data_IF_056474435178
#
_entry.id   IF_056474435178
#
_cell.length_a   1.000
_cell.length_b   1.000
_cell.length_c   1.000
_cell.angle_alpha   90.00
_cell.angle_beta   90.00
_cell.angle_gamma   90.00
#
_symmetry.space_group_name_H-M   'P 1'
#
loop_
_entity.id
_entity.type
_entity.pdbx_description
1 polymer ?
#
# COMPACT_ATOMS: atom_id res chain seq x y z
N UNK A 1 -4.32 10.56 -28.89
CA UNK A 1 -3.79 9.07 -28.79
C UNK A 1 -4.59 8.28 -28.15
N UNK A 2 -4.64 7.06 -28.44
CA UNK A 2 -5.40 5.83 -27.71
C UNK A 2 -4.63 5.21 -26.55
N UNK A 3 -4.53 5.28 -25.16
CA UNK A 3 -4.29 4.12 -24.66
C UNK A 3 -4.72 3.23 -24.25
N UNK A 4 -3.65 2.03 -24.57
CA UNK A 4 -4.10 0.72 -24.88
C UNK A 4 -3.56 -0.21 -23.11
N UNK A 5 -2.86 0.52 -22.74
CA UNK A 5 -2.01 0.10 -20.95
C UNK A 5 -1.65 0.50 -19.99
N UNK A 6 -1.76 0.56 -18.92
CA UNK A 6 -0.67 1.30 -18.17
C UNK A 6 0.21 0.15 -17.71
N UNK A 7 1.45 0.47 -17.36
CA UNK A 7 2.37 -0.64 -16.81
C UNK A 7 3.03 0.07 -16.09
N UNK A 8 3.48 -0.46 -14.95
CA UNK A 8 4.64 -0.20 -13.86
C UNK A 8 5.76 0.10 -14.32
N UNK A 9 6.98 0.90 -13.83
CA UNK A 9 8.30 0.68 -14.69
C UNK A 9 8.95 -0.56 -14.06
N UNK A 10 9.05 -1.07 -12.95
CA UNK A 10 9.86 -2.21 -12.60
C UNK A 10 9.14 -3.42 -13.05
N UNK A 11 8.10 -3.32 -13.48
CA UNK A 11 7.35 -4.78 -14.26
C UNK A 11 7.71 -4.56 -15.78
N UNK A 12 7.55 -3.26 -16.77
CA UNK A 12 8.60 -2.86 -18.18
C UNK A 12 10.07 -3.59 -17.83
N UNK A 13 10.90 -3.37 -16.69
CA UNK A 13 12.14 -3.57 -16.45
C UNK A 13 12.42 -4.94 -16.39
N UNK A 14 11.41 -5.57 -16.09
CA UNK A 14 11.46 -7.53 -16.00
C UNK A 14 11.60 -7.89 -17.37
N UNK A 15 10.15 -7.30 -18.04
CA UNK A 15 10.16 -8.01 -19.32
C UNK A 15 11.25 -7.37 -20.29
N UNK A 16 11.71 -6.42 -20.00
CA UNK A 16 13.51 -6.33 -20.81
C UNK A 16 14.44 -7.38 -20.58
N UNK A 17 14.42 -7.71 -19.54
CA UNK A 17 15.63 -8.26 -18.44
C UNK A 17 14.94 -9.88 -19.25
N UNK A 18 13.54 -10.51 -18.55
CA UNK A 18 13.12 -11.69 -18.97
C UNK A 18 12.63 -12.44 -20.06
N UNK A 19 12.81 -11.54 -21.24
CA UNK A 19 12.06 -11.87 -22.60
C UNK A 19 12.70 -13.54 -22.59
N UNK A 20 13.81 -13.86 -22.69
CA UNK A 20 14.57 -14.44 -23.35
C UNK A 20 14.80 -15.69 -22.19
N UNK A 21 14.47 -15.35 -20.79
CA UNK A 21 14.20 -16.68 -19.87
C UNK A 21 13.30 -17.44 -19.86
N UNK A 22 13.99 -19.15 -19.70
CA UNK A 22 13.26 -20.07 -19.69
C UNK A 22 12.93 -20.81 -18.68
N UNK A 23 14.01 -20.46 -17.08
CA UNK A 23 13.51 -21.21 -15.96
C UNK A 23 13.16 -19.72 -15.04
N UNK A 24 12.47 -20.94 -13.91
CA UNK A 24 12.00 -19.74 -12.94
C UNK A 24 13.22 -19.48 -12.45
N UNK A 25 13.15 -17.89 -12.26
CA UNK A 25 13.74 -16.86 -11.61
C UNK A 25 13.26 -16.04 -10.66
N UNK A 26 13.61 -15.95 -9.44
CA UNK A 26 13.25 -14.95 -8.38
C UNK A 26 14.14 -13.34 -8.96
N UNK A 27 13.70 -12.24 -9.16
CA UNK A 27 14.73 -11.07 -9.27
C UNK A 27 14.03 -10.50 -8.56
N UNK A 28 15.00 -9.41 -7.98
CA UNK A 28 14.83 -8.17 -7.56
C UNK A 28 15.06 -6.76 -8.60
N UNK A 29 14.39 -5.68 -8.63
CA UNK A 29 14.24 -4.72 -9.31
C UNK A 29 14.66 -3.47 -8.50
N UNK A 30 16.08 -2.87 -8.05
CA UNK A 30 15.65 -1.81 -7.47
C UNK A 30 15.99 -0.68 -8.16
N UNK A 31 15.14 0.06 -8.33
CA UNK A 31 14.98 1.55 -8.81
C UNK A 31 14.62 2.55 -8.73
N UNK A 32 16.03 3.65 -8.63
CA UNK A 32 16.41 4.85 -7.84
C UNK A 32 16.21 5.55 -9.31
N UNK A 33 15.79 6.50 -9.21
CA UNK A 33 15.53 7.45 -10.40
C UNK A 33 15.67 8.88 -9.75
N UNK A 34 15.27 9.68 -10.17
CA UNK A 34 15.32 11.58 -10.00
C UNK A 34 14.57 11.36 -9.09
N UNK A 35 13.69 11.13 -8.83
CA UNK A 35 12.50 11.77 -7.71
C UNK A 35 11.68 10.87 -6.26
N UNK A 36 11.74 8.95 -6.95
CA UNK A 36 11.78 7.93 -6.12
C UNK A 36 12.61 6.86 -6.46
N UNK A 37 12.57 6.29 -5.37
CA UNK A 37 13.22 4.77 -4.90
C UNK A 37 11.71 3.82 -5.27
N UNK A 38 12.07 2.90 -6.11
CA UNK A 38 11.29 1.54 -5.75
C UNK A 38 11.84 0.01 -5.73
N UNK A 39 11.47 -0.63 -4.89
CA UNK A 39 11.80 -2.14 -5.11
C UNK A 39 10.80 -2.61 -5.33
N UNK A 40 10.97 -3.96 -6.48
CA UNK A 40 9.88 -4.95 -6.59
C UNK A 40 10.49 -6.19 -6.79
N UNK A 41 9.89 -7.31 -6.34
CA UNK A 41 10.59 -8.77 -5.97
C UNK A 41 9.32 -9.85 -7.27
N UNK A 42 9.79 -9.90 -8.39
CA UNK A 42 9.52 -10.73 -9.16
C UNK A 42 10.10 -12.29 -9.50
N UNK A 43 8.66 -13.04 -9.68
CA UNK A 43 9.14 -14.41 -10.18
C UNK A 43 8.94 -14.75 -11.57
N UNK A 44 9.65 -14.75 -12.60
CA UNK A 44 9.77 -15.31 -13.87
C UNK A 44 9.78 -16.52 -14.02
N UNK A 45 9.21 -17.05 -15.32
CA UNK A 45 8.71 -18.63 -15.22
C UNK A 45 7.81 -18.69 -16.22
N UNK A 46 8.40 -19.77 -17.66
CA UNK A 46 7.84 -20.09 -18.93
C UNK A 46 6.55 -18.94 -19.16
N UNK A 47 7.54 -17.53 -19.06
CA UNK A 47 7.05 -16.87 -20.55
C UNK A 47 6.00 -15.74 -18.92
N UNK A 48 5.69 -16.42 -18.28
CA UNK A 48 4.73 -15.41 -17.11
C UNK A 48 5.89 -14.62 -15.83
N UNK A 49 5.28 -13.69 -15.80
CA UNK A 49 5.99 -12.71 -15.05
C UNK A 49 4.53 -12.09 -14.35
N UNK A 50 5.00 -12.67 -12.89
CA UNK A 50 4.63 -12.29 -11.41
C UNK A 50 5.38 -11.55 -10.13
N UNK A 51 4.64 -10.56 -10.31
CA UNK A 51 5.08 -9.14 -9.10
C UNK A 51 4.79 -10.30 -7.73
N UNK A 52 5.10 -10.58 -7.01
CA UNK A 52 5.13 -10.99 -5.66
C UNK A 52 5.44 -9.99 -4.60
N UNK A 53 5.70 -9.00 -4.41
CA UNK A 53 5.83 -7.67 -4.20
C UNK A 53 6.15 -6.18 -4.36
N UNK A 54 6.20 -5.18 -3.76
CA UNK A 54 6.15 -4.14 -3.87
C UNK A 54 6.68 -2.90 -2.57
N UNK A 55 7.63 -2.48 -2.79
CA UNK A 55 8.08 -1.12 -1.55
C UNK A 55 8.34 0.05 -2.26
N UNK A 56 8.33 0.92 -1.95
CA UNK A 56 9.69 2.18 -1.77
C UNK A 56 9.67 3.61 -1.27
N UNK A 57 10.07 4.49 -1.91
CA UNK A 57 10.21 6.07 -0.98
C UNK A 57 9.63 7.19 -1.91
N UNK A 58 8.96 7.54 -1.95
CA UNK A 58 8.39 8.44 -3.08
C UNK A 58 9.20 9.79 -3.07
N UNK A 59 9.56 9.82 -1.84
CA UNK A 59 10.42 11.40 -1.75
C UNK A 59 12.02 10.97 -1.50
N UNK A 60 12.49 10.09 -2.18
CA UNK A 60 14.01 9.86 -2.52
C UNK A 60 14.61 9.28 -3.88
N UNK A 61 15.03 10.45 -4.35
CA UNK A 61 15.77 10.48 -5.76
C UNK A 61 17.10 11.30 -5.54
N UNK A 62 17.16 11.16 -6.78
CA UNK A 62 18.74 11.53 -7.54
C UNK A 62 18.74 13.41 -6.64
N UNK A 63 17.49 13.96 -6.81
CA UNK A 63 17.28 15.36 -5.91
C UNK A 63 17.64 15.48 -4.89
N UNK A 64 17.59 14.35 -3.82
CA UNK A 64 18.03 14.55 -2.60
C UNK A 64 19.19 14.76 -2.99
N UNK A 65 20.03 13.80 -3.39
CA UNK A 65 21.59 14.63 -3.84
C UNK A 65 21.87 15.75 -4.29
N UNK A 66 21.32 15.83 -4.78
CA UNK A 66 21.17 18.00 -5.75
C UNK A 66 21.13 18.25 -4.55
N UNK A 67 20.13 17.88 -3.74
CA UNK A 67 20.17 18.97 -2.40
C UNK A 67 21.07 19.10 -1.58
N UNK A 68 21.42 18.07 -1.01
CA UNK A 68 22.51 17.75 -0.05
C UNK A 68 23.83 18.38 -0.52
N UNK A 69 24.26 18.44 -2.07
CA UNK A 69 25.58 19.07 -2.21
C UNK A 69 25.56 20.43 -2.57
N UNK A 70 24.09 20.95 -3.25
CA UNK A 70 23.58 22.59 -2.52
C UNK A 70 23.95 22.72 -1.80
N UNK A 71 23.22 22.09 -0.46
CA UNK A 71 23.40 22.66 0.82
C UNK A 71 24.85 22.73 1.02
N UNK A 72 25.73 21.94 1.20
CA UNK A 72 27.48 21.90 1.37
C UNK A 72 27.93 22.95 0.69
N UNK A 73 27.58 23.75 -0.81
CA UNK A 73 28.13 24.10 -1.49
C UNK A 73 27.63 25.93 -1.03
N UNK A 74 26.13 25.90 -0.48
CA UNK A 74 25.76 27.59 0.57
C UNK A 74 26.48 27.85 1.61
N UNK A 75 26.80 26.78 2.56
CA UNK A 75 27.15 26.49 3.44
C UNK A 75 28.76 27.06 3.41
N UNK A 76 29.55 26.37 2.54
CA UNK A 76 30.51 26.46 1.90
C UNK A 76 31.53 28.23 1.87
N UNK A 77 30.24 28.83 0.92
CA UNK A 77 30.12 29.80 0.36
C UNK A 77 29.83 31.04 1.66
N UNK A 78 28.68 30.70 2.62
CA UNK A 78 28.24 31.39 3.29
C UNK A 78 29.51 31.83 4.82
N UNK A 79 30.44 30.29 5.04
CA UNK A 79 31.74 30.12 5.64
C UNK A 79 32.77 31.69 5.36
N UNK A 80 32.83 31.20 3.91
CA UNK A 80 34.01 32.15 3.08
C UNK A 80 33.73 33.67 3.28
N UNK A 81 32.61 33.86 2.89
CA UNK A 81 32.39 35.16 2.41
C UNK A 81 31.45 35.83 2.97
N UNK A 82 30.81 34.99 4.15
CA UNK A 82 29.59 35.81 5.20
C UNK A 82 28.12 35.78 4.27
N UNK A 83 28.34 35.80 3.02
CA UNK A 83 27.04 36.14 1.91
C UNK A 83 26.11 34.59 1.98
N UNK A 84 24.44 34.89 1.88
CA UNK A 84 23.58 33.98 2.67
C UNK A 84 23.00 34.10 0.51
N UNK A 85 23.61 32.93 -0.29
CA UNK A 85 23.03 33.11 -1.59
C UNK A 85 21.58 31.79 -1.57
N UNK A 86 21.02 31.60 -0.39
CA UNK A 86 19.91 30.80 -0.63
C UNK A 86 18.64 31.78 -1.23
N UNK A 87 18.93 33.09 -0.85
CA UNK A 87 17.70 34.35 -1.04
C UNK A 87 17.95 34.59 -2.62
N UNK A 88 18.97 34.30 -3.30
CA UNK A 88 19.21 34.71 -4.59
C UNK A 88 18.90 33.56 -5.80
N UNK A 89 17.96 34.02 -6.23
CA UNK A 89 17.16 33.13 -7.35
C UNK A 89 17.96 32.50 -8.95
N UNK A 90 18.98 33.63 -8.89
CA UNK A 90 19.84 33.06 -10.27
C UNK A 90 20.94 32.34 -9.65
N UNK A 91 21.63 32.57 -8.25
CA UNK A 91 22.51 32.29 -7.77
C UNK A 91 22.16 30.59 -7.25
N UNK A 92 21.08 30.46 -6.71
CA UNK A 92 20.37 29.15 -6.26
C UNK A 92 20.17 28.04 -7.69
N UNK A 93 19.45 28.11 -9.08
CA UNK A 93 19.39 27.72 -10.06
C UNK A 93 20.78 27.48 -10.95
N UNK A 94 21.98 28.27 -10.49
CA UNK A 94 23.37 28.10 -11.42
C UNK A 94 24.04 26.91 -10.47
N UNK A 95 23.64 27.11 -8.70
CA UNK A 95 24.23 25.78 -8.02
C UNK A 95 23.55 24.79 -8.15
N UNK A 96 22.22 24.48 -8.67
CA UNK A 96 21.52 23.33 -8.72
C UNK A 96 22.15 22.36 -9.75
N UNK A 97 22.37 23.27 -10.98
CA UNK A 97 22.62 22.87 -12.19
C UNK A 97 23.82 22.59 -11.94
N UNK A 98 25.00 23.14 -11.50
CA UNK A 98 26.43 22.32 -10.99
C UNK A 98 25.91 21.61 -9.81
N UNK A 99 25.44 20.87 -9.14
CA UNK A 99 25.54 19.92 -8.06
C UNK A 99 25.15 18.75 -8.99
N UNK A 100 24.09 18.75 -9.92
CA UNK A 100 23.94 17.67 -10.49
C UNK A 100 24.73 17.08 -11.74
N UNK A 101 25.75 18.07 -12.22
CA UNK A 101 26.77 17.81 -12.82
C UNK A 101 28.04 17.30 -12.20
N UNK A 102 28.15 17.39 -10.95
CA UNK A 102 29.00 17.32 -9.51
C UNK A 102 28.64 15.82 -9.46
N UNK A 103 27.71 15.57 -9.05
CA UNK A 103 26.57 14.27 -8.71
C UNK A 103 27.21 13.45 -9.84
N UNK A 104 26.58 13.60 -10.89
CA UNK A 104 26.55 12.83 -12.76
C UNK A 104 28.30 12.42 -12.87
N UNK A 105 29.45 13.07 -12.59
CA UNK A 105 30.74 13.30 -13.06
C UNK A 105 31.70 12.24 -12.04
N UNK A 106 30.55 12.52 -10.50
CA UNK A 106 31.58 11.45 -9.00
C UNK A 106 30.86 10.08 -9.85
N UNK A 107 29.75 9.86 -10.11
CA UNK A 107 29.24 8.39 -10.69
C UNK A 107 31.03 7.73 -11.60
N UNK A 108 32.09 8.36 -11.64
CA UNK A 108 33.05 7.79 -12.91
C UNK A 108 34.00 8.50 -12.08
N UNK A 109 34.31 9.58 -11.76
CA UNK A 109 35.51 10.33 -11.56
C UNK A 109 35.71 10.60 -9.40
N UNK A 110 36.92 10.29 -9.32
CA UNK A 110 36.68 10.53 -7.39
C UNK A 110 36.90 11.93 -7.39
N UNK A 111 37.35 13.07 -8.17
CA UNK A 111 36.87 14.48 -7.65
C UNK A 111 36.11 15.05 -8.88
N UNK A 112 35.45 16.59 -9.01
CA UNK A 112 35.00 17.20 -9.34
C UNK A 112 35.06 18.71 -9.17
N UNK A 113 35.78 19.15 -9.84
CA UNK A 113 36.04 20.94 -9.97
C UNK A 113 34.65 21.36 -9.80
N UNK A 114 34.50 22.52 -9.20
CA UNK A 114 32.82 23.39 -9.18
C UNK A 114 33.69 24.43 -9.62
N UNK A 115 33.06 25.39 -10.54
CA UNK A 115 33.58 26.15 -10.71
C UNK A 115 32.41 27.55 -11.10
N UNK A 116 31.74 27.94 -10.35
CA UNK A 116 31.03 28.90 -10.62
C UNK A 116 31.27 30.60 -10.55
N UNK A 117 31.61 30.64 -12.05
CA UNK A 117 32.39 32.61 -12.00
C UNK A 117 30.89 33.35 -11.39
N UNK A 118 31.38 35.07 -11.13
CA UNK A 118 30.66 35.85 -10.74
C UNK A 118 29.08 35.00 -10.16
N UNK A 119 29.32 34.39 -8.82
CA UNK A 119 28.01 34.22 -8.50
C UNK A 119 26.72 34.98 -7.81
N UNK A 120 27.40 35.97 -7.04
CA UNK A 120 27.49 37.42 -6.77
C UNK A 120 28.00 38.31 -6.60
N UNK A 121 28.01 39.21 -5.99
CA UNK A 121 28.79 40.65 -5.44
C UNK A 121 28.64 41.44 -4.60
N UNK A 122 29.75 41.71 -4.06
CA UNK A 122 29.23 42.52 -2.89
C UNK A 122 30.33 43.93 -2.87
N UNK A 123 30.77 44.38 -1.94
CA UNK A 123 31.44 45.86 -1.69
C UNK A 123 32.62 45.61 -2.32
N UNK A 124 33.26 44.80 -2.02
CA UNK A 124 34.47 44.31 -2.28
C UNK A 124 34.54 43.61 -3.69
N UNK A 125 33.60 43.76 -4.66
CA UNK A 125 33.61 43.63 -6.09
C UNK A 125 32.92 42.11 -6.23
N UNK A 126 32.80 41.14 -7.08
CA UNK A 126 32.45 39.83 -7.65
C UNK A 126 33.07 38.84 -7.06
N UNK A 127 31.80 37.69 -6.46
CA UNK A 127 32.19 36.50 -5.67
C UNK A 127 32.16 35.39 -6.62
N UNK A 128 32.81 34.73 -6.44
CA UNK A 128 33.20 32.80 -7.32
C UNK A 128 33.04 31.85 -6.25
N UNK A 129 32.54 30.66 -6.83
CA UNK A 129 32.55 29.42 -5.97
C UNK A 129 33.59 29.01 -7.14
N UNK A 130 34.63 28.53 -6.12
CA UNK A 130 35.95 27.33 -6.46
C UNK A 130 36.25 26.49 -5.21
N UNK A 131 35.27 25.13 -5.99
CA UNK A 131 35.47 24.35 -5.03
C UNK A 131 35.88 22.93 -5.18
N UNK A 132 36.72 21.78 -4.97
CA UNK A 132 36.79 20.57 -5.23
C UNK A 132 36.06 19.89 -4.39
N UNK A 133 34.84 19.01 -5.12
CA UNK A 133 33.99 18.05 -4.24
C UNK A 133 34.57 16.39 -4.72
N UNK A 134 34.85 15.70 -3.76
CA UNK A 134 35.51 13.84 -3.67
C UNK A 134 34.07 13.63 -3.64
N UNK A 135 34.12 12.41 -3.74
CA UNK A 135 33.30 11.54 -4.02
C UNK A 135 33.01 10.76 -2.69
N UNK A 136 34.23 10.81 -2.27
CA UNK A 136 34.04 9.92 -0.45
C UNK A 136 33.27 11.59 0.24
N UNK A 137 33.21 12.95 0.19
CA UNK A 137 32.90 13.98 0.39
C UNK A 137 31.27 13.62 0.18
N UNK A 138 31.06 13.19 -1.13
CA UNK A 138 29.61 13.40 -1.72
C UNK A 138 29.25 12.44 -1.09
N UNK A 139 29.32 10.92 -0.71
CA UNK A 139 28.82 9.95 -0.01
C UNK A 139 28.71 10.10 1.68
N UNK A 140 29.78 10.92 2.26
CA UNK A 140 28.80 11.37 3.37
C UNK A 140 28.14 12.00 3.21
N UNK A 141 28.16 13.29 2.95
CA UNK A 141 26.74 14.02 2.93
C UNK A 141 25.83 13.48 2.32
N UNK A 142 25.53 12.38 1.58
CA UNK A 142 24.28 11.86 1.62
C UNK A 142 24.50 10.16 2.16
N UNK A 143 24.61 9.93 3.50
CA UNK A 143 24.81 8.41 3.92
C UNK A 143 23.41 8.28 4.54
N UNK A 144 23.00 9.45 5.03
CA UNK A 144 21.48 8.80 5.38
C UNK A 144 20.24 8.39 4.12
N UNK A 145 20.73 8.82 2.97
CA UNK A 145 19.84 8.53 1.96
C UNK A 145 20.08 7.35 0.91
N UNK A 146 21.38 7.01 1.64
CA UNK A 146 21.45 5.66 1.43
C UNK A 146 20.65 4.81 2.29
N UNK A 147 20.50 4.66 3.43
CA UNK A 147 19.80 4.14 4.18
C UNK A 147 18.67 3.93 4.44
N UNK A 148 17.83 4.97 3.52
CA UNK A 148 16.61 5.12 3.21
C UNK A 148 16.13 4.59 1.91
N UNK A 149 16.57 3.91 1.67
CA UNK A 149 16.94 2.55 0.19
C UNK A 149 16.60 1.30 1.17
N UNK A 150 17.14 1.36 2.46
CA UNK A 150 17.43 -0.37 2.84
C UNK A 150 16.06 -0.75 3.55
N UNK A 151 15.43 0.03 4.75
CA UNK A 151 14.15 -0.35 4.63
C UNK A 151 13.09 -0.47 4.11
N UNK A 152 12.25 -0.22 2.85
CA UNK A 152 11.85 -0.71 1.78
C UNK A 152 12.08 -1.64 1.29
N UNK A 153 13.36 -2.09 0.84
CA UNK A 153 14.21 -3.09 0.45
C UNK A 153 13.92 -4.46 1.56
N UNK A 154 13.89 -4.12 2.31
CA UNK A 154 13.95 -5.36 3.76
C UNK A 154 12.38 -6.11 3.66
N UNK A 155 11.81 -4.55 3.78
CA UNK A 155 9.92 -4.90 3.94
C UNK A 155 9.47 -5.64 2.54
N UNK A 156 10.10 -5.41 1.48
CA UNK A 156 9.48 -5.86 0.30
C UNK A 156 10.00 -7.55 0.43
N UNK A 157 11.57 -7.68 0.12
CA UNK A 157 11.77 -8.91 0.52
C UNK A 157 10.98 -10.18 1.55
N UNK A 158 10.65 -9.24 3.05
CA UNK A 158 9.87 -10.05 3.82
C UNK A 158 8.10 -10.17 3.28
N UNK A 159 7.69 -9.30 2.52
CA UNK A 159 5.94 -9.13 2.23
C UNK A 159 6.48 -10.50 0.88
N UNK A 160 7.20 -10.39 0.02
CA UNK A 160 7.88 -11.76 -1.06
C UNK A 160 7.67 -13.14 -0.29
N UNK A 161 7.58 -12.88 1.07
CA UNK A 161 8.62 -14.21 1.85
C UNK A 161 9.66 -14.91 1.25
N UNK A 162 10.50 -14.02 0.81
CA UNK A 162 11.99 -14.75 0.45
C UNK A 162 13.12 -13.98 1.43
N UNK A 163 14.27 -14.95 1.43
CA UNK A 163 15.45 -14.16 1.75
C UNK A 163 16.76 -14.41 0.79
N UNK A 164 17.42 -13.02 1.51
CA UNK A 164 18.10 -12.27 0.54
C UNK A 164 19.10 -13.48 -0.22
N UNK A 165 19.27 -15.06 0.03
CA UNK A 165 19.96 -16.00 -0.59
C UNK A 165 19.04 -16.70 -1.91
N UNK A 166 17.63 -16.45 -2.07
CA UNK A 166 16.35 -16.65 -3.18
C UNK A 166 16.39 -16.00 -3.82
N UNK A 167 17.10 -15.27 -4.17
CA UNK A 167 17.03 -13.66 -5.30
C UNK A 167 18.05 -14.38 -6.14
N UNK A 168 18.13 -14.62 -7.25
CA UNK A 168 18.56 -15.05 -8.32
C UNK A 168 19.07 -13.85 -9.05
N UNK A 169 18.40 -12.85 -9.28
CA UNK A 169 19.17 -11.80 -9.90
C UNK A 169 18.85 -10.29 -9.05
N UNK A 170 20.22 -9.31 -9.16
CA UNK A 170 19.58 -7.95 -8.74
C UNK A 170 19.56 -7.64 -10.34
N UNK A 171 18.35 -7.13 -10.81
CA UNK A 171 18.34 -5.64 -11.80
C UNK A 171 17.90 -4.48 -11.38
N UNK A 172 19.36 -3.01 -11.86
CA UNK A 172 19.21 -1.70 -11.77
C UNK A 172 18.65 -1.04 -12.37
N UNK A 173 18.06 -0.30 -11.77
CA UNK A 173 17.09 0.57 -13.19
C UNK A 173 16.76 2.34 -12.31
N UNK A 174 17.32 3.29 -13.21
CA UNK A 174 16.69 4.27 -12.87
C UNK A 174 18.75 5.23 -12.18
N UNK A 175 18.75 6.69 -13.12
CA UNK A 175 19.94 6.77 -13.71
C UNK A 175 21.03 7.11 -12.23
N UNK A 176 20.61 7.25 -10.89
CA UNK A 176 21.17 7.02 -9.62
C UNK A 176 21.74 5.53 -9.49
N UNK A 177 21.28 4.44 -9.81
CA UNK A 177 22.01 3.67 -10.09
C UNK A 177 23.49 3.47 -10.33
N UNK A 178 23.78 4.26 -11.29
CA UNK A 178 25.20 4.59 -11.89
C UNK A 178 25.69 4.91 -10.72
N UNK A 179 26.04 5.47 -9.60
CA UNK A 179 26.59 5.90 -8.30
C UNK A 179 27.01 4.58 -7.83
N UNK A 180 28.39 4.56 -7.52
CA UNK A 180 29.12 3.27 -6.90
C UNK A 180 28.72 3.10 -5.47
N UNK A 181 28.21 3.73 -4.73
CA UNK A 181 27.69 3.51 -3.34
C UNK A 181 26.27 3.18 -3.43
N UNK A 182 25.41 3.39 -4.56
CA UNK A 182 23.49 3.08 -5.09
C UNK A 182 24.47 1.50 -5.25
N UNK A 183 24.77 1.13 -5.93
CA UNK A 183 25.35 -0.51 -6.50
C UNK A 183 25.76 -1.15 -5.74
N UNK A 184 27.08 -0.41 -4.42
CA UNK A 184 27.28 -1.38 -3.53
C UNK A 184 26.12 -1.65 -2.29
N UNK A 185 25.05 -0.78 -2.05
CA UNK A 185 24.43 -0.49 -0.83
C UNK A 185 23.02 -1.54 -1.27
N UNK A 186 23.03 -1.59 -2.59
CA UNK A 186 21.71 -2.70 -3.37
C UNK A 186 22.29 -4.38 -3.42
N UNK A 187 23.72 -4.43 -3.74
CA UNK A 187 24.33 -5.64 -3.95
C UNK A 187 24.12 -5.83 -2.10
N UNK A 188 24.65 -5.18 -1.20
CA UNK A 188 24.55 -5.43 0.22
C UNK A 188 23.26 -6.35 1.28
N UNK A 189 22.10 -5.22 0.45
CA UNK A 189 21.23 -5.54 1.10
C UNK A 189 20.34 -6.64 0.56
N UNK A 190 20.41 -7.15 -1.04
CA UNK A 190 19.84 -8.38 -1.51
C UNK A 190 20.79 -9.44 -1.59
N UNK A 191 22.17 -9.42 -1.33
CA UNK A 191 23.23 -10.42 -1.38
C UNK A 191 23.59 -10.53 -2.72
N UNK A 192 23.33 -10.19 -3.91
CA UNK A 192 23.58 -10.72 -5.35
C UNK A 192 24.63 -9.11 -5.69
N UNK A 193 24.95 -9.82 -6.76
CA UNK A 193 25.68 -8.59 -7.83
C UNK A 193 24.56 -7.93 -8.84
N UNK A 194 24.80 -6.79 -9.12
CA UNK A 194 23.80 -6.65 -10.21
C UNK A 194 24.32 -7.48 -12.16
N UNK A 195 23.37 -7.48 -12.53
CA UNK A 195 23.07 -7.90 -13.34
C UNK A 195 23.45 -6.80 -14.25
N UNK A 196 24.03 -7.25 -15.21
CA UNK A 196 25.32 -6.47 -16.12
C UNK A 196 24.76 -6.00 -17.67
N UNK A 197 23.59 -7.35 -18.06
CA UNK A 197 23.15 -7.09 -19.40
C UNK A 197 22.18 -5.91 -19.76
N UNK A 198 21.72 -5.01 -19.14
CA UNK A 198 20.25 -4.12 -19.09
C UNK A 198 20.97 -2.79 -18.73
N UNK A 199 20.92 -1.95 -19.67
CA UNK A 199 21.05 -0.20 -19.64
C UNK A 199 19.95 0.49 -18.36
N UNK A 200 20.01 0.66 -16.82
CA UNK A 200 19.38 1.58 -16.21
C UNK A 200 18.41 2.44 -17.12
N UNK A 201 18.77 3.03 -17.36
CA UNK A 201 18.43 4.32 -18.60
C UNK A 201 17.18 3.56 -19.63
N UNK A 202 17.41 2.71 -20.37
CA UNK A 202 16.50 2.28 -21.47
C UNK A 202 15.77 1.18 -21.07
N UNK A 203 15.55 0.15 -20.25
CA UNK A 203 15.26 -1.01 -19.45
C UNK A 203 13.80 -0.80 -19.66
N UNK A 204 13.49 0.34 -19.21
CA UNK A 204 11.91 1.00 -18.98
C UNK A 204 11.00 0.97 -20.01
N UNK A 205 11.91 1.83 -21.06
CA UNK A 205 11.20 1.92 -22.27
C UNK A 205 11.05 0.77 -23.22
N UNK A 206 12.44 0.01 -23.07
CA UNK A 206 12.40 -1.44 -24.27
C UNK A 206 10.90 -1.92 -23.37
N UNK A 207 10.68 -2.74 -22.21
CA UNK A 207 10.16 -2.95 -21.74
C UNK A 207 8.73 -2.55 -21.77
N UNK A 208 8.31 -1.81 -21.70
CA UNK A 208 6.93 -0.84 -22.30
C UNK A 208 6.85 -1.68 -23.79
N UNK A 209 8.02 -1.08 -24.63
CA UNK A 209 7.51 -1.48 -26.10
C UNK A 209 7.25 -2.70 -26.55
N UNK A 210 8.06 -3.97 -25.56
CA UNK A 210 7.62 -5.13 -25.76
C UNK A 210 6.33 -5.76 -24.80
N UNK A 211 5.69 -4.61 -24.29
CA UNK A 211 4.33 -5.19 -23.67
C UNK A 211 3.54 -4.40 -25.16
N UNK A 212 3.94 -3.60 -25.81
CA UNK A 212 3.19 -3.00 -26.84
C UNK A 212 3.11 -4.06 -27.91
N UNK A 213 4.63 -4.59 -27.82
CA UNK A 213 4.20 -5.81 -28.78
C UNK A 213 3.21 -7.34 -28.92
N UNK A 214 3.52 -7.42 -27.26
CA UNK A 214 2.19 -8.62 -26.91
C UNK A 214 0.38 -8.01 -27.01
N UNK A 215 0.38 -6.76 -26.46
CA UNK A 215 -0.75 -6.12 -27.06
C UNK A 215 -0.98 -6.22 -28.58
N UNK A 216 -0.30 -6.38 -29.43
CA UNK A 216 -0.75 -6.49 -30.66
C UNK A 216 -0.30 -8.04 -31.35
N UNK A 217 -0.11 -8.82 -30.07
CA UNK A 217 0.37 -10.14 -30.90
C UNK A 217 2.04 -10.44 -31.60
N UNK A 218 2.49 -9.48 -31.69
CA UNK A 218 3.39 -9.58 -32.12
C UNK A 218 4.01 -10.51 -31.30
N UNK A 219 4.72 -10.31 -30.19
CA UNK A 219 4.94 -11.12 -28.92
C UNK A 219 4.23 -12.18 -28.51
N UNK A 220 4.62 -13.38 -28.58
CA UNK A 220 3.65 -14.51 -28.28
C UNK A 220 4.13 -15.30 -26.51
N UNK A 221 3.39 -15.30 -26.38
CA UNK A 221 3.71 -16.41 -24.69
C UNK A 221 4.32 -15.86 -23.77
N UNK A 222 3.58 -14.50 -23.20
CA UNK A 222 4.31 -13.72 -22.34
C UNK A 222 2.65 -13.29 -21.96
N UNK A 223 3.01 -13.19 -20.07
CA UNK A 223 1.97 -13.13 -19.56
C UNK A 223 2.16 -12.18 -17.86
N UNK A 224 2.09 -11.06 -18.57
CA UNK A 224 2.19 -10.21 -17.04
C UNK A 224 1.55 -10.33 -15.92
N UNK A 225 1.79 -10.18 -14.74
CA UNK A 225 0.63 -10.54 -13.78
C UNK A 225 1.42 -9.18 -13.01
N UNK A 226 0.43 -8.35 -12.19
CA UNK A 226 0.86 -7.06 -11.18
C UNK A 226 -0.04 -7.43 -9.96
N UNK A 227 0.36 -6.62 -8.94
CA UNK A 227 -0.06 -6.98 -7.60
C UNK A 227 -1.17 -5.85 -7.31
N UNK A 228 -2.13 -5.83 -6.11
CA UNK A 228 -2.61 -4.50 -5.64
C UNK A 228 -1.70 -3.88 -4.75
N UNK A 229 -1.35 -2.68 -4.70
CA UNK A 229 -0.05 -1.50 -3.73
C UNK A 229 -1.19 -1.67 -2.88
N UNK A 230 -2.20 -1.72 -2.27
CA UNK A 230 -2.70 -1.95 -0.75
C UNK A 230 -4.04 -2.84 -0.89
N UNK A 231 -4.46 -2.81 0.22
CA UNK A 231 -5.92 -3.89 0.94
C UNK A 231 -6.78 -2.86 0.45
N UNK A 232 -8.04 -3.39 -0.12
CA UNK A 232 -9.16 -3.44 -0.58
C UNK A 232 -10.03 -3.80 -0.12
N UNK A 233 -10.99 -2.65 0.92
CA UNK A 233 -11.65 -3.52 2.15
C UNK A 233 -13.13 -2.75 1.48
N UNK A 234 -14.34 -3.15 2.79
CA UNK A 234 -15.78 -2.51 2.37
C UNK A 234 -15.80 -2.33 4.11
N UNK A 235 -16.55 -1.10 3.96
CA UNK A 235 -16.94 -0.74 5.55
C UNK A 235 -18.05 -1.88 5.89
N UNK A 236 -17.93 -2.04 6.97
CA UNK A 236 -18.80 -2.98 7.75
C UNK A 236 -19.44 -2.45 9.16
N UNK A 237 -20.37 -2.79 9.90
CA UNK A 237 -21.04 -2.34 11.26
C UNK A 237 -19.71 -1.96 11.80
N UNK A 238 -20.14 -1.18 12.56
CA UNK A 238 -19.49 -0.26 13.50
C UNK A 238 -17.69 0.57 12.68
N UNK A 239 -18.31 0.90 11.44
CA UNK A 239 -16.92 1.40 10.57
C UNK A 239 -15.75 0.69 10.67
N UNK A 240 -15.89 -0.48 10.83
CA UNK A 240 -15.19 -1.86 10.16
C UNK A 240 -14.61 -1.70 8.95
N UNK A 241 -13.19 -1.82 8.81
CA UNK A 241 -12.59 -1.79 7.16
C UNK A 241 -12.41 -3.74 7.27
N UNK A 242 -13.30 -3.97 6.58
CA UNK A 242 -12.89 -5.85 5.79
C UNK A 242 -12.63 -5.89 4.88
N UNK A 243 -11.39 -6.76 4.85
CA UNK A 243 -10.56 -6.96 3.92
C UNK A 243 -11.59 -7.79 2.86
N UNK A 244 -11.38 -7.56 1.36
CA UNK A 244 -12.17 -8.00 0.28
C UNK A 244 -10.57 -8.38 -0.73
N UNK A 245 -9.67 -7.73 -1.15
CA UNK A 245 -8.22 -8.07 -1.75
C UNK A 245 -7.38 -7.56 -0.81
N UNK A 246 -6.70 -8.28 -0.27
CA UNK A 246 -5.79 -8.31 0.80
C UNK A 246 -4.18 -7.30 -0.81
N UNK A 247 -3.71 -6.30 -0.32
CA UNK A 247 -2.14 -6.07 -0.66
C UNK A 247 -1.57 -7.44 -1.36
N UNK A 248 -0.50 -6.80 -2.02
CA UNK A 248 0.24 -7.62 -3.12
C UNK A 248 -1.02 -8.96 -3.57
N UNK A 249 -1.85 -8.92 -3.75
CA UNK A 249 -2.72 -9.70 -4.52
C UNK A 249 -2.67 -9.81 -5.94
N UNK A 250 -1.92 -10.24 -6.62
CA UNK A 250 -2.05 -10.66 -7.97
C UNK A 250 -3.33 -10.55 -8.67
N UNK A 251 -3.24 -9.79 -10.00
CA UNK A 251 -4.11 -9.45 -10.64
C UNK A 251 -3.94 -9.33 -12.09
N UNK A 252 -4.86 -9.74 -12.62
CA UNK A 252 -6.35 -9.62 -12.63
C UNK A 252 -6.81 -10.11 -11.55
N UNK A 253 -8.13 -9.79 -10.66
CA UNK A 253 -8.50 -11.36 -9.37
C UNK A 253 -10.09 -10.60 -9.07
N UNK A 254 -10.82 -11.39 -9.02
CA UNK A 254 -12.20 -11.26 -8.57
C UNK A 254 -12.25 -11.37 -7.28
N UNK A 255 -12.98 -11.29 -5.91
CA UNK A 255 -13.39 -11.75 -4.77
C UNK A 255 -14.80 -11.18 -4.77
N UNK A 256 -15.61 -12.33 -4.26
CA UNK A 256 -17.20 -11.74 -3.52
C UNK A 256 -17.36 -12.76 -2.26
N UNK A 257 -18.16 -11.50 -1.18
CA UNK A 257 -18.24 -11.58 -0.37
C UNK A 257 -19.91 -11.95 0.51
N UNK A 258 -20.63 -12.87 1.36
CA UNK A 258 -21.56 -12.15 1.30
C UNK A 258 -22.25 -11.26 2.57
N UNK A 259 -22.79 -10.56 2.85
CA UNK A 259 -22.68 -9.51 3.72
C UNK A 259 -24.42 -9.58 4.08
N UNK A 260 -24.76 -9.09 4.92
CA UNK A 260 -26.35 -8.29 5.47
C UNK A 260 -26.69 -7.55 5.88
N UNK A 261 -27.75 -7.40 6.13
CA UNK A 261 -28.21 -5.81 7.17
C UNK A 261 -28.24 -5.59 8.54
N UNK A 262 -27.98 -4.58 8.91
CA UNK A 262 -27.59 -4.81 10.19
C UNK A 262 -28.86 -4.27 11.52
N UNK A 263 -30.50 -3.96 10.76
CA UNK A 263 -31.19 -3.73 11.11
C UNK A 263 -32.16 -4.24 10.95
N UNK A 264 -33.77 -4.45 11.42
CA UNK A 264 -34.51 -4.99 10.99
C UNK A 264 -35.30 -3.96 10.04
N UNK A 265 -35.88 -4.87 8.54
CA UNK A 265 -36.35 -3.99 8.19
C UNK A 265 -35.75 -2.87 6.96
N UNK A 266 -34.48 -3.15 7.04
CA UNK A 266 -34.19 -2.31 6.25
C UNK A 266 -33.69 -2.24 4.91
N UNK A 267 -34.20 -0.85 4.03
CA UNK A 267 -34.64 -0.83 2.81
C UNK A 267 -33.66 -1.34 1.99
N UNK A 268 -32.39 -0.73 2.14
CA UNK A 268 -31.06 -0.80 1.30
C UNK A 268 -29.53 -0.38 2.22
N UNK A 269 -28.80 -0.97 1.51
CA UNK A 269 -27.55 -0.65 2.24
C UNK A 269 -26.39 -0.03 1.71
N UNK A 270 -26.18 0.75 2.23
CA UNK A 270 -24.66 1.31 1.49
C UNK A 270 -23.55 0.77 1.18
N UNK A 271 -22.86 0.82 0.43
CA UNK A 271 -21.52 -0.01 -0.04
C UNK A 271 -20.42 1.51 0.31
N UNK A 272 -19.37 1.03 0.88
CA UNK A 272 -18.41 2.37 0.81
C UNK A 272 -16.70 0.93 0.54
N UNK A 273 -16.56 1.27 -0.82
CA UNK A 273 -15.25 1.06 -0.98
C UNK A 273 -14.17 1.93 -0.44
N UNK A 274 -13.03 0.61 0.14
CA UNK A 274 -11.89 1.75 0.87
C UNK A 274 -10.80 1.04 0.39
N UNK A 275 -9.61 1.52 0.47
CA UNK A 275 -7.66 1.33 -0.04
C UNK A 275 -7.59 1.95 1.38
N UNK A 276 -6.80 0.72 1.74
CA UNK A 276 -5.41 0.61 2.92
C UNK A 276 -5.39 0.22 4.08
N UNK A 277 -4.39 0.02 5.08
CA UNK A 277 -4.18 -1.16 5.78
C UNK A 277 -4.35 -0.98 6.90
N UNK A 278 -5.67 0.37 7.29
CA UNK A 278 -6.13 0.19 8.88
C UNK A 278 -7.45 -0.31 9.20
N UNK A 279 -7.63 -0.89 10.69
CA UNK A 279 -9.06 -1.63 10.26
C UNK A 279 -10.24 -1.01 10.67
N UNK A 280 -10.20 0.51 10.96
CA UNK A 280 -11.08 1.00 10.84
C UNK A 280 -11.44 2.38 9.03
N UNK A 281 -12.52 2.27 9.36
CA UNK A 281 -13.31 2.47 8.06
C UNK A 281 -12.49 4.32 7.59
N UNK A 282 -12.47 5.24 8.92
CA UNK A 282 -12.49 6.35 8.40
C UNK A 282 -11.06 6.52 8.57
N UNK A 283 -9.99 5.78 8.91
CA UNK A 283 -8.49 5.76 8.72
C UNK A 283 -7.88 5.31 7.43
N UNK A 284 -8.76 4.82 6.49
CA UNK A 284 -8.47 4.77 4.98
C UNK A 284 -9.05 5.17 4.21
N UNK A 285 -8.46 5.28 2.76
CA UNK A 285 -9.09 5.99 1.74
C UNK A 285 -9.91 5.53 0.94
N UNK A 286 -11.31 6.21 0.97
CA UNK A 286 -12.56 5.93 0.70
C UNK A 286 -12.54 6.04 -0.97
N UNK A 287 -12.37 5.39 -1.58
CA UNK A 287 -12.74 5.08 -2.84
C UNK A 287 -14.21 5.29 -3.91
N UNK A 288 -15.13 4.96 -3.42
CA UNK A 288 -16.36 5.45 -4.00
C UNK A 288 -17.22 4.77 -2.69
N UNK A 289 -18.79 5.16 -2.89
CA UNK A 289 -19.67 5.16 -2.27
C UNK A 289 -21.05 4.57 -3.33
N UNK A 290 -21.72 3.78 -3.09
CA UNK A 290 -22.99 3.64 -3.63
C UNK A 290 -24.24 2.52 -2.89
N UNK A 291 -25.33 3.00 -3.28
CA UNK A 291 -26.61 2.37 -2.66
C UNK A 291 -26.79 1.19 -3.34
N UNK A 292 -27.59 -0.16 -2.40
CA UNK A 292 -28.53 -1.00 -3.11
C UNK A 292 -29.71 -0.89 -2.53
N UNK A 293 -30.73 -0.49 -3.12
CA UNK A 293 -31.91 0.00 -2.42
C UNK A 293 -33.25 -1.30 -3.36
N UNK A 294 -34.26 -1.07 -2.33
CA UNK A 294 -34.95 -2.17 -2.12
C UNK A 294 -35.32 -3.66 -2.12
N UNK A 295 -34.38 -3.48 -0.60
CA UNK A 295 -34.17 -4.52 0.09
C UNK A 295 -35.79 -5.11 0.39
N UNK A 296 -36.68 -6.23 0.37
CA UNK A 296 -37.75 -6.65 1.21
C UNK A 296 -37.50 -6.39 2.53
N UNK A 297 -38.61 -6.48 3.25
CA UNK A 297 -38.39 -6.02 4.72
C UNK A 297 -38.11 -7.81 5.44
N UNK A 298 -36.95 -7.68 5.94
CA UNK A 298 -36.79 -8.96 6.61
C UNK A 298 -36.04 -8.55 8.21
N UNK A 299 -36.03 -9.73 9.09
CA UNK A 299 -35.13 -9.13 10.22
C UNK A 299 -33.61 -9.15 10.12
N UNK A 300 -32.53 -8.11 10.29
CA UNK A 300 -31.18 -8.18 10.40
C UNK A 300 -31.03 -9.38 10.56
N UNK A 301 -29.69 -9.37 9.42
CA UNK A 301 -28.93 -11.12 9.05
C UNK A 301 -29.45 -12.04 8.43
N UNK A 302 -30.78 -11.66 8.01
CA UNK A 302 -31.23 -12.74 7.28
C UNK A 302 -31.49 -12.48 5.39
N UNK A 303 -31.26 -10.81 4.98
CA UNK A 303 -30.86 -10.40 3.38
C UNK A 303 -29.80 -11.14 3.13
N UNK A 304 -29.20 -11.49 2.00
CA UNK A 304 -28.01 -11.85 1.71
C UNK A 304 -27.65 -10.87 0.43
N UNK A 305 -26.25 -10.09 0.67
CA UNK A 305 -25.91 -9.45 -0.34
C UNK A 305 -24.67 -9.43 -0.67
N UNK A 306 -24.32 -10.53 -2.14
CA UNK A 306 -23.08 -10.24 -2.19
C UNK A 306 -22.28 -9.33 -3.28
N UNK A 307 -21.35 -9.01 -2.22
CA UNK A 307 -20.56 -7.34 -2.96
C UNK A 307 -18.81 -8.73 -3.38
N UNK A 308 -19.18 -8.19 -4.47
CA UNK A 308 -18.42 -8.32 -5.62
C UNK A 308 -17.13 -7.16 -5.58
N UNK A 309 -15.61 -7.38 -5.84
CA UNK A 309 -14.68 -6.75 -6.03
C UNK A 309 -14.06 -7.26 -7.40
N UNK A 310 -14.00 -7.05 -8.83
CA UNK A 310 -13.17 -7.47 -9.65
C UNK A 310 -12.24 -6.60 -9.96
N UNK A 311 -10.96 -7.07 -10.09
CA UNK A 311 -9.75 -5.40 -10.87
C UNK A 311 -9.41 -6.47 -11.97
N UNK A 312 -9.76 -5.87 -12.74
CA UNK A 312 -9.05 -6.07 -14.34
C UNK A 312 -7.69 -6.13 -14.59
N UNK A 313 -7.37 -6.65 -15.84
CA UNK A 313 -5.41 -6.29 -16.16
C UNK A 313 -5.20 -5.19 -16.33
N UNK A 314 -6.05 -4.01 -16.19
CA UNK A 314 -5.42 -2.37 -16.43
C UNK A 314 -5.29 -2.03 -14.80
N UNK A 315 -5.79 -3.05 -13.68
CA UNK A 315 -5.91 -2.25 -12.50
C UNK A 315 -6.95 -1.58 -12.08
N UNK A 316 -7.93 -1.47 -12.67
CA UNK A 316 -9.31 -0.86 -12.72
C UNK A 316 -10.27 -1.93 -12.05
N UNK A 317 -10.85 -1.20 -10.36
CA UNK A 317 -11.33 -1.96 -9.53
C UNK A 317 -13.46 -1.82 -10.40
N UNK A 318 -14.32 -2.66 -10.31
CA UNK A 318 -15.14 -2.61 -10.22
C UNK A 318 -15.80 -3.50 -8.86
N UNK A 319 -17.01 -2.42 -8.80
CA UNK A 319 -17.81 -3.11 -7.32
C UNK A 319 -18.88 -2.96 -7.70
N UNK A 320 -19.78 -4.55 -7.01
CA UNK A 320 -20.97 -4.68 -7.30
C UNK A 320 -21.99 -5.25 -6.01
N UNK A 321 -22.69 -4.72 -5.59
CA UNK A 321 -23.55 -5.60 -4.42
C UNK A 321 -25.03 -6.06 -5.25
N UNK A 322 -25.07 -7.61 -5.12
CA UNK A 322 -26.27 -8.19 -5.61
C UNK A 322 -26.78 -8.62 -4.56
N UNK A 323 -28.45 -8.13 -3.83
CA UNK A 323 -29.29 -8.89 -3.62
C UNK A 323 -29.91 -10.53 -3.83
N UNK A 324 -29.40 -11.18 -3.29
CA UNK A 324 -29.14 -12.69 -3.69
C UNK A 324 -31.42 -13.34 -3.63
N UNK A 325 -31.60 -12.14 -2.47
CA UNK A 325 -33.58 -12.51 -2.73
C UNK A 325 -34.07 -12.02 -3.68
N UNK A 326 -33.95 -10.66 -4.16
CA UNK A 326 -34.92 -10.10 -5.44
C UNK A 326 -34.07 -10.13 -6.77
N UNK A 327 -32.80 -10.54 -6.85
CA UNK A 327 -31.85 -10.82 -7.63
C UNK A 327 -31.32 -8.75 -8.26
N UNK A 328 -31.62 -7.87 -7.74
CA UNK A 328 -31.44 -6.36 -7.81
C UNK A 328 -29.75 -6.14 -7.14
N UNK A 329 -29.13 -5.45 -8.02
CA UNK A 329 -27.51 -5.22 -8.37
C UNK A 329 -27.81 -3.89 -8.52
N UNK A 330 -26.52 -3.17 -7.94
CA UNK A 330 -25.92 -2.07 -8.13
C UNK A 330 -24.48 -2.12 -8.46
N UNK A 331 -23.95 -1.48 -9.06
CA UNK A 331 -22.23 -1.22 -9.21
C UNK A 331 -21.65 -0.33 -9.42
N UNK A 332 -20.44 -0.13 -9.38
CA UNK A 332 -19.21 1.18 -9.68
C UNK A 332 -18.22 0.61 -10.50
N UNK A 333 -18.04 1.59 -11.04
CA UNK A 333 -16.56 1.47 -11.60
C UNK A 333 -15.27 2.08 -11.37
N UNK A 334 -14.26 1.97 -10.46
CA UNK A 334 -13.02 3.09 -9.94
C UNK A 334 -12.32 2.93 -10.42
N UNK A 335 -11.70 3.88 -11.58
CA UNK A 335 -10.24 3.97 -12.22
C UNK A 335 -9.50 5.11 -11.12
N UNK A 336 -9.25 4.65 -10.16
CA UNK A 336 -8.37 5.77 -9.43
C UNK A 336 -7.93 4.61 -8.45
N UNK A 337 -8.06 3.46 -8.46
CA UNK A 337 -7.42 2.72 -7.28
C UNK A 337 -6.48 2.32 -7.50
N UNK A 338 -5.56 1.89 -8.68
CA UNK A 338 -4.37 1.85 -9.21
C UNK A 338 -3.22 2.77 -9.44
N UNK A 339 -4.24 3.96 -9.30
CA UNK A 339 -3.21 5.40 -9.63
C UNK A 339 -3.38 6.52 -8.41
N UNK A 340 -3.18 5.58 -6.92
CA UNK A 340 -2.78 6.22 -5.60
C UNK A 340 -1.23 6.59 -5.83
N UNK A 341 -1.06 7.92 -5.38
CA UNK A 341 0.30 8.64 -5.78
C UNK A 341 1.41 7.69 -4.67
N UNK A 342 2.61 7.39 -4.94
CA UNK A 342 3.17 6.30 -4.07
C UNK A 342 3.40 6.79 -2.71
N UNK A 343 3.77 8.33 -2.52
CA UNK A 343 3.59 9.27 -1.86
C UNK A 343 2.40 8.77 -0.78
N UNK A 344 1.73 8.59 -1.30
CA UNK A 344 -0.03 7.99 -0.19
C UNK A 344 -0.06 6.84 0.14
N UNK A 345 0.46 6.20 -0.74
CA UNK A 345 0.77 4.58 -0.38
C UNK A 345 1.80 4.04 0.59
N UNK A 346 2.62 4.69 0.72
CA UNK A 346 4.18 4.49 1.58
C UNK A 346 3.41 5.25 2.88
N UNK A 347 3.28 6.64 2.88
CA UNK A 347 2.18 7.59 4.10
C UNK A 347 1.12 6.32 4.76
N UNK A 348 0.00 5.73 3.82
CA UNK A 348 -0.67 4.90 4.23
C UNK A 348 -0.53 4.05 5.51
N UNK A 349 1.04 3.02 4.42
CA UNK A 349 1.67 1.59 5.31
C UNK A 349 2.13 2.46 6.70
N UNK A 350 3.08 3.22 6.40
CA UNK A 350 3.92 4.22 7.73
C UNK A 350 2.67 4.36 9.03
N UNK A 351 1.53 4.54 8.47
CA UNK A 351 0.52 5.03 9.68
C UNK A 351 0.17 3.99 10.14
N UNK A 352 -0.37 3.16 9.06
CA UNK A 352 -0.86 1.59 9.74
C UNK A 352 0.00 0.73 10.55
N UNK A 353 1.51 0.84 10.00
CA UNK A 353 2.51 0.18 11.22
C UNK A 353 2.44 1.33 12.53
N UNK A 354 2.39 2.36 12.49
CA UNK A 354 2.71 3.27 13.68
C UNK A 354 1.61 2.94 14.78
N UNK A 355 0.51 2.79 13.95
CA UNK A 355 -0.36 2.70 14.79
C UNK A 355 -1.53 1.29 15.14
N UNK A 356 -0.46 0.45 14.91
CA UNK A 356 -0.88 -1.03 14.75
C UNK A 356 -1.62 -1.63 16.01
N UNK A 357 -0.89 -1.28 17.22
CA UNK A 357 -1.39 -1.76 18.91
C UNK A 357 -2.70 -0.62 19.31
N UNK A 358 -2.99 0.49 18.68
CA UNK A 358 -3.87 1.06 18.98
C UNK A 358 -5.17 0.63 18.22
N UNK A 359 -4.93 0.82 17.08
CA UNK A 359 -5.70 0.31 16.22
C UNK A 359 -6.63 -1.45 15.88
N UNK A 360 -5.44 -2.15 16.88
CA UNK A 360 -6.47 -3.55 17.20
C UNK A 360 -6.91 -3.42 18.11
N UNK A 361 -6.81 -2.26 19.38
CA UNK A 361 -7.70 -2.68 20.56
C UNK A 361 -8.80 -2.23 20.22
N UNK A 362 -8.68 -0.53 19.08
CA UNK A 362 -9.90 -0.33 18.37
C UNK A 362 -11.00 -0.97 17.96
N UNK A 363 -10.56 -1.82 16.87
CA UNK A 363 -11.06 -3.04 16.49
C UNK A 363 -11.79 -3.96 17.17
N UNK A 364 -10.73 -4.40 18.57
CA UNK A 364 -11.21 -5.29 19.08
C UNK A 364 -12.50 -4.82 19.98
N UNK A 365 -12.53 -4.19 20.59
CA UNK A 365 -13.35 -2.82 21.07
C UNK A 365 -14.90 -3.15 20.31
N UNK A 366 -14.80 -2.77 18.63
CA UNK A 366 -15.85 -2.71 18.25
C UNK A 366 -16.29 -3.80 17.74
N UNK A 367 -15.51 -5.39 17.57
CA UNK A 367 -16.02 -6.47 17.35
C UNK A 367 -16.84 -7.24 18.53
N UNK A 368 -16.47 -6.76 20.00
CA UNK A 368 -17.15 -7.05 21.20
C UNK A 368 -18.64 -6.45 21.44
N UNK A 369 -18.28 -5.31 20.77
CA UNK A 369 -19.42 -4.09 20.82
C UNK A 369 -20.65 -5.13 19.99
N UNK A 370 -20.25 -5.47 18.79
CA UNK A 370 -21.00 -5.96 17.93
C UNK A 370 -21.56 -7.55 18.00
N UNK A 371 -20.62 -8.28 18.52
CA UNK A 371 -21.00 -9.77 19.05
C UNK A 371 -21.85 -9.68 19.88
N UNK A 372 -22.03 -8.58 21.14
CA UNK A 372 -22.71 -8.76 22.14
C UNK A 372 -24.24 -8.49 21.53
N UNK A 373 -24.15 -7.00 21.07
CA UNK A 373 -25.85 -6.71 20.36
C UNK A 373 -26.13 -7.81 19.66
N UNK A 374 -25.21 -8.63 18.68
CA UNK A 374 -26.06 -10.08 17.47
C UNK A 374 -26.49 -10.76 18.70
N UNK A 375 -25.37 -11.05 19.64
CA UNK A 375 -26.03 -12.28 20.74
C UNK A 375 -27.40 -11.47 21.35
N UNK A 376 -27.34 -10.91 22.13
CA UNK A 376 -28.44 -10.55 22.51
C UNK A 376 -29.83 -10.15 21.78
N UNK A 377 -29.65 -9.94 20.35
CA UNK A 377 -30.81 -9.78 19.53
C UNK A 377 -31.25 -11.12 19.14
N UNK A 378 -30.02 -12.48 18.64
CA UNK A 378 -30.67 -13.82 18.49
C UNK A 378 -31.31 -14.38 19.58
N UNK A 379 -30.99 -14.05 20.90
CA UNK A 379 -31.34 -14.69 21.75
C UNK A 379 -33.04 -14.01 22.24
N UNK A 380 -32.90 -12.83 22.44
CA UNK A 380 -34.56 -12.21 21.97
C UNK A 380 -35.39 -12.23 20.83
N UNK A 381 -34.76 -12.83 20.03
CA UNK A 381 -35.60 -13.65 18.74
C UNK A 381 -35.94 -15.20 19.36
N UNK A 382 -35.31 -16.08 19.71
CA UNK A 382 -35.71 -17.48 20.01
C UNK A 382 -36.26 -17.48 21.19
N UNK A 383 -36.20 -16.71 22.24
CA UNK A 383 -37.28 -16.34 23.02
C UNK A 383 -38.53 -16.56 22.80
N UNK A 384 -38.63 -15.68 21.55
CA UNK A 384 -40.11 -15.22 20.84
C UNK A 384 -40.50 -16.70 20.22
N UNK A 385 -39.70 -16.74 19.05
CA UNK A 385 -39.89 -18.10 18.48
C UNK A 385 -40.31 -19.63 19.57
N UNK A 386 -39.53 -19.71 20.62
CA UNK A 386 -39.02 -20.73 21.73
C UNK A 386 -40.81 -20.66 22.36
N UNK A 387 -41.40 -19.54 22.80
CA UNK A 387 -42.79 -19.16 23.82
C UNK A 387 -42.44 -20.00 24.76
N UNK A 388 -44.03 -20.78 25.13
CA UNK A 388 -43.90 -21.38 26.06
C UNK A 388 -43.28 -22.75 26.69
N UNK A 389 -42.25 -23.14 25.51
CA UNK A 389 -41.37 -24.15 25.37
C UNK A 389 -40.04 -24.27 26.43
N UNK A 390 -40.03 -22.58 26.53
CA UNK A 390 -38.90 -22.58 27.49
C UNK A 390 -39.80 -22.48 29.32
N UNK A 391 -39.22 -23.08 30.53
CA UNK A 391 -39.75 -23.05 31.46
C UNK A 391 -39.22 -21.12 31.94
N UNK A 392 -40.85 -20.63 32.61
CA UNK A 392 -40.96 -19.13 32.87
C UNK A 392 -39.49 -18.73 33.96
N UNK A 393 -39.36 -19.39 34.82
CA UNK A 393 -37.94 -19.47 35.40
C UNK A 393 -36.75 -19.27 34.93
N UNK A 394 -36.25 -19.84 33.50
CA UNK A 394 -35.13 -19.47 33.00
C UNK A 394 -35.65 -18.68 31.65
N UNK A 395 -36.31 -18.36 31.18
CA UNK A 395 -36.61 -17.07 30.18
C UNK A 395 -36.85 -15.75 31.36
N UNK A 396 -37.37 -15.88 32.28
CA UNK A 396 -36.98 -14.81 33.00
C UNK A 396 -35.19 -14.58 33.47
N UNK A 397 -34.92 -15.45 33.53
CA UNK A 397 -33.07 -15.14 33.79
C UNK A 397 -32.56 -14.97 32.29
N UNK A 398 -33.05 -15.27 31.48
CA UNK A 398 -32.33 -14.89 29.86
C UNK A 398 -32.57 -13.44 29.73
N UNK A 399 -33.90 -12.99 29.95
CA UNK A 399 -34.45 -12.25 29.66
C UNK A 399 -33.33 -10.68 30.69
N UNK A 400 -33.24 -11.09 31.89
CA UNK A 400 -32.47 -10.08 32.66
C UNK A 400 -30.98 -10.18 31.97
N UNK A 401 -30.25 -11.14 31.61
CA UNK A 401 -28.88 -11.62 31.39
C UNK A 401 -29.18 -10.78 29.20
N UNK A 402 -30.08 -10.85 29.20
CA UNK A 402 -30.35 -9.45 27.68
C UNK A 402 -30.35 -8.03 28.16
N UNK A 403 -31.13 -7.97 29.21
CA UNK A 403 -30.86 -6.52 29.59
C UNK A 403 -29.89 -5.92 30.34
N UNK A 404 -28.59 -7.07 30.82
CA UNK A 404 -27.55 -6.68 31.76
C UNK A 404 -26.51 -6.29 30.15
N UNK A 405 -26.67 -6.84 29.14
CA UNK A 405 -25.66 -7.14 27.74
C UNK A 405 -26.18 -5.35 26.98
N UNK A 406 -27.85 -5.03 27.09
CA UNK A 406 -28.26 -4.03 26.89
C UNK A 406 -27.73 -2.80 27.10
N UNK A 407 -27.91 -2.58 28.36
CA UNK A 407 -27.21 -1.81 29.63
C UNK A 407 -25.88 -1.34 29.55
N UNK A 408 -24.57 -2.40 29.67
CA UNK A 408 -23.54 -2.38 29.17
C UNK A 408 -23.12 -2.03 27.68
N UNK A 409 -24.03 -1.96 26.67
CA UNK A 409 -23.50 -1.36 25.74
C UNK A 409 -23.94 0.20 25.19
N UNK A 410 -24.61 0.67 26.60
CA UNK A 410 -24.67 2.08 26.33
C UNK A 410 -23.57 2.79 27.11
N UNK A 411 -23.21 1.78 27.76
CA UNK A 411 -21.41 2.57 28.32
C UNK A 411 -20.30 2.03 27.45
N UNK A 412 -18.86 2.65 27.61
CA UNK A 412 -17.70 2.59 27.05
C UNK A 412 -16.87 1.09 27.12
N UNK A 413 -17.12 0.72 28.71
CA UNK A 413 -16.35 -0.60 29.28
C UNK A 413 -16.20 -2.03 28.48
N UNK A 414 -15.60 -2.11 27.70
CA UNK A 414 -15.43 -3.24 27.32
C UNK A 414 -15.17 -4.59 27.93
N UNK A 415 -14.77 -4.56 28.76
CA UNK A 415 -15.14 -5.67 30.27
C UNK A 415 -16.01 -5.74 30.61
N UNK A 416 -17.04 -4.90 30.91
CA UNK A 416 -18.42 -5.10 31.11
C UNK A 416 -18.82 -5.60 29.85
N UNK A 417 -18.66 -4.95 29.20
CA UNK A 417 -19.58 -5.93 27.73
C UNK A 417 -19.06 -7.41 27.63
N UNK A 418 -18.26 -7.67 27.71
CA UNK A 418 -17.41 -9.20 27.87
C UNK A 418 -17.80 -10.45 28.79
N UNK A 419 -18.14 -9.56 30.13
CA UNK A 419 -18.85 -9.73 30.97
C UNK A 419 -20.17 -10.59 31.22
N UNK A 420 -20.72 -9.20 30.18
CA UNK A 420 -22.56 -9.65 30.40
C UNK A 420 -22.41 -10.56 29.06
N UNK A 421 -21.90 -9.96 28.38
CA UNK A 421 -22.01 -11.27 26.66
C UNK A 421 -21.64 -12.72 27.23
N UNK A 422 -20.56 -12.47 28.12
CA UNK A 422 -20.27 -14.08 28.57
C UNK A 422 -21.11 -14.89 29.48
N UNK A 423 -21.91 -13.72 30.67
CA UNK A 423 -23.28 -14.26 31.17
C UNK A 423 -24.40 -15.11 30.27
N UNK A 424 -24.81 -14.35 29.94
CA UNK A 424 -25.75 -14.90 28.45
C UNK A 424 -25.58 -15.71 27.23
N UNK A 425 -24.38 -16.07 27.20
CA UNK A 425 -24.12 -17.43 26.08
C UNK A 425 -24.33 -18.51 27.02
N UNK A 426 -23.77 -18.15 28.61
CA UNK A 426 -23.53 -19.48 29.21
C UNK A 426 -24.76 -19.69 29.64
N UNK A 427 -25.88 -18.92 29.58
CA UNK A 427 -27.10 -19.31 30.45
C UNK A 427 -28.21 -19.57 29.01
N UNK A 428 -27.43 -19.49 28.06
CA UNK A 428 -28.43 -19.53 26.72
C UNK A 428 -28.43 -20.58 26.24
N UNK A 429 -26.87 -20.94 26.66
CA UNK A 429 -26.65 -22.63 26.08
C UNK A 429 -27.26 -23.18 26.93
N UNK A 430 -27.32 -23.24 28.77
CA UNK A 430 -27.39 -24.48 29.65
C UNK A 430 -28.98 -24.47 29.12
N UNK A 431 -29.98 -23.16 28.82
CA UNK A 431 -31.38 -23.29 29.13
C UNK A 431 -31.20 -24.24 27.58
N UNK A 432 -30.32 -24.15 26.24
CA UNK A 432 -30.73 -24.94 25.24
C UNK A 432 -30.82 -26.59 25.34
N UNK A 433 -29.61 -26.33 26.15
CA UNK A 433 -29.33 -27.87 26.56
C UNK A 433 -30.27 -28.70 26.99
N UNK A 434 -30.72 -27.85 27.76
CA UNK A 434 -32.22 -28.53 28.32
C UNK A 434 -33.35 -28.78 27.80
N UNK A 435 -33.64 -28.02 26.43
CA UNK A 435 -34.74 -28.26 25.39
C UNK A 435 -34.39 -29.21 24.42
N UNK A 436 -33.16 -29.84 24.44
CA UNK A 436 -32.51 -31.33 23.66
C UNK A 436 -32.65 -32.24 24.27
N UNK A 437 -32.89 -32.29 26.01
CA UNK A 437 -32.95 -33.23 26.38
C UNK A 437 -34.12 -33.89 27.06
#
# INVERSE_FOLDING_TARGET
>A
LEVLRIINEPTAASLAYGLDKKKDEKIAVYDLGGGTFDISVLEIGDGVFEVRATNGDTHLGGDDWDNAIMDWMFNEFKTDTGIDLTKQPDAVQRIKEEAEKAKIALSSSQQYDINLPFITADQTGPKHIQKTLTRSKLEQLTDPLFERTMIPTRNCMKDAGLKENEINELVLVGGMTRMPKVVETARKIIGKEPHKGVNPDEVVAIGAAIQGGVLRGDVKDVLLLDVTPLTLAIETAGGVATPMIPRNTTIPTRKSQIFSTYSDSQPGVEIVALQGERPLSRDNKKLGTFHLDGIPPAPRGVPQIEVTFDIDANGILHVSAKDLGTGKEQKISITGSSGLDPKEVERMQKEAEMHAAEDAKAKENIEVRNNADNLAYQCEKQLRELGDKIPAEQKTDIEAKINDVREALKGNDTEAIKTAYTELQNKFQAASEELYK
#
